data_IF_429022666460
#
_entry.id   IF_429022666460
#
_cell.length_a   1.000
_cell.length_b   1.000
_cell.length_c   1.000
_cell.angle_alpha   90.00
_cell.angle_beta   90.00
_cell.angle_gamma   90.00
#
_symmetry.space_group_name_H-M   'P 1'
#
loop_
_entity.id
_entity.type
_entity.pdbx_description
1 polymer ?
#
# COMPACT_ATOMS: atom_id res chain seq x y z
N UNK A 1 -20.58 -28.99 -16.48
CA UNK A 1 -19.92 -27.61 -15.90
C UNK A 1 -20.02 -26.56 -16.87
N UNK A 2 -19.60 -26.62 -18.20
CA UNK A 2 -19.02 -26.08 -19.29
C UNK A 2 -19.70 -25.09 -19.81
N UNK A 3 -21.05 -25.07 -19.97
CA UNK A 3 -22.12 -24.27 -19.72
C UNK A 3 -22.28 -23.12 -18.84
N UNK A 4 -21.74 -23.31 -17.84
CA UNK A 4 -21.89 -22.27 -16.55
C UNK A 4 -20.30 -21.31 -16.79
N UNK A 5 -19.47 -21.84 -17.28
CA UNK A 5 -17.81 -21.33 -17.37
C UNK A 5 -18.06 -20.06 -18.57
N UNK A 6 -19.08 -20.99 -19.26
CA UNK A 6 -19.11 -19.54 -20.64
C UNK A 6 -20.05 -18.82 -20.35
N UNK A 7 -21.01 -18.98 -19.22
CA UNK A 7 -21.83 -17.39 -18.91
C UNK A 7 -21.15 -16.58 -17.77
N UNK A 8 -20.27 -16.91 -17.23
CA UNK A 8 -19.65 -16.44 -16.15
C UNK A 8 -18.34 -15.40 -17.31
N UNK A 9 -18.03 -15.66 -18.09
CA UNK A 9 -16.85 -14.81 -18.88
C UNK A 9 -17.96 -14.14 -20.23
N UNK A 10 -19.12 -13.95 -19.99
CA UNK A 10 -20.07 -13.27 -21.07
C UNK A 10 -20.96 -11.92 -20.37
N UNK A 11 -20.90 -12.31 -18.77
CA UNK A 11 -21.87 -11.74 -18.14
C UNK A 11 -21.23 -11.57 -16.79
N UNK A 12 -20.00 -11.78 -16.28
CA UNK A 12 -19.64 -11.30 -15.15
C UNK A 12 -18.96 -10.09 -15.43
N UNK A 13 -18.89 -9.38 -14.50
CA UNK A 13 -18.18 -8.16 -14.48
C UNK A 13 -16.58 -8.44 -14.88
N UNK A 14 -16.20 -8.12 -16.36
CA UNK A 14 -14.78 -8.09 -16.77
C UNK A 14 -14.06 -6.38 -15.98
N UNK A 15 -13.54 -6.85 -14.53
CA UNK A 15 -13.68 -6.13 -13.29
C UNK A 15 -11.92 -5.47 -14.11
N UNK A 16 -11.99 -4.70 -15.71
CA UNK A 16 -10.51 -4.21 -15.79
C UNK A 16 -9.88 -3.50 -15.08
N UNK A 17 -9.22 -4.02 -14.32
CA UNK A 17 -8.45 -3.79 -13.33
C UNK A 17 -7.94 -2.20 -12.85
N UNK A 18 -9.04 -1.19 -12.11
CA UNK A 18 -8.01 0.07 -12.67
C UNK A 18 -7.30 0.44 -12.13
N UNK A 19 -6.54 1.12 -12.92
CA UNK A 19 -4.97 1.58 -12.58
C UNK A 19 -4.86 2.77 -11.98
N UNK A 20 -5.69 3.01 -10.82
CA UNK A 20 -5.33 4.10 -10.06
C UNK A 20 -4.25 4.14 -8.89
N UNK A 21 -3.83 2.81 -8.53
CA UNK A 21 -2.57 2.90 -7.86
C UNK A 21 -1.47 2.61 -9.06
N UNK A 22 -0.28 3.34 -8.71
CA UNK A 22 1.55 3.10 -8.94
C UNK A 22 1.53 1.91 -8.86
N UNK A 23 3.16 1.46 -9.77
CA UNK A 23 3.99 0.00 -9.46
C UNK A 23 4.31 0.25 -7.93
N UNK A 24 4.66 0.86 -7.15
CA UNK A 24 5.21 0.90 -5.74
C UNK A 24 3.66 1.06 -5.12
N UNK A 25 2.60 1.67 -4.90
CA UNK A 25 1.29 1.18 -4.10
C UNK A 25 0.99 -0.42 -4.39
N UNK A 26 0.75 -1.02 -5.64
CA UNK A 26 0.88 -2.31 -5.71
C UNK A 26 1.94 -3.09 -4.74
N UNK A 27 2.74 -2.98 -5.03
CA UNK A 27 3.99 -3.31 -3.97
C UNK A 27 3.95 -3.67 -2.96
N UNK A 28 3.35 -2.26 -1.89
CA UNK A 28 3.22 -2.27 -1.17
C UNK A 28 1.66 -3.10 -0.30
N UNK A 29 0.18 -2.83 -0.97
CA UNK A 29 -0.87 -3.25 -1.04
C UNK A 29 -1.16 -4.92 -1.55
N UNK A 30 -0.65 -4.86 -2.57
CA UNK A 30 -0.18 -6.33 -2.95
C UNK A 30 0.22 -7.45 -2.91
N UNK A 31 1.68 -7.12 -3.11
CA UNK A 31 2.86 -8.16 -3.10
C UNK A 31 3.06 -8.49 -1.82
N UNK A 32 3.46 -7.26 -1.34
CA UNK A 32 3.60 -7.51 0.32
C UNK A 32 2.61 -8.25 1.24
N UNK A 33 1.24 -7.95 0.94
CA UNK A 33 0.37 -8.52 1.78
C UNK A 33 0.43 -10.41 1.21
N UNK A 34 0.05 -10.32 0.13
CA UNK A 34 0.23 -11.99 -0.64
C UNK A 34 1.30 -12.30 0.24
N UNK A 35 2.60 -11.87 0.23
CA UNK A 35 4.02 -12.08 0.90
C UNK A 35 4.16 -12.87 2.82
N UNK A 36 3.22 -11.88 3.05
CA UNK A 36 2.91 -11.83 4.63
C UNK A 36 2.00 -13.00 4.50
N UNK A 37 0.90 -12.92 3.97
CA UNK A 37 -0.35 -13.72 4.21
C UNK A 37 -0.02 -15.11 3.55
N UNK A 38 1.01 -15.36 2.74
CA UNK A 38 1.75 -16.85 2.65
C UNK A 38 2.67 -17.29 4.08
N UNK A 39 3.55 -16.26 4.09
CA UNK A 39 4.12 -16.57 5.57
C UNK A 39 3.36 -17.41 6.68
N UNK A 40 1.87 -16.41 6.61
CA UNK A 40 1.06 -16.81 7.70
C UNK A 40 1.01 -18.28 7.94
N UNK A 41 0.19 -18.49 6.55
CA UNK A 41 0.51 -20.01 6.43
C UNK A 41 1.16 -21.11 6.39
N UNK A 42 2.28 -20.81 6.27
CA UNK A 42 3.87 -21.12 6.50
C UNK A 42 4.08 -21.60 8.09
N UNK A 43 3.73 -20.50 9.06
CA UNK A 43 4.07 -20.49 9.78
C UNK A 43 2.85 -21.36 11.31
N UNK A 44 1.59 -21.14 10.34
CA UNK A 44 0.46 -21.78 10.69
C UNK A 44 0.76 -23.66 10.79
N UNK A 45 1.01 -24.16 9.59
CA UNK A 45 1.67 -25.37 9.50
C UNK A 45 2.77 -25.90 10.13
N UNK A 46 3.44 -25.59 11.35
CA UNK A 46 4.43 -25.69 11.83
C UNK A 46 3.91 -26.38 13.26
N UNK A 47 4.32 -27.61 13.61
CA UNK A 47 3.97 -27.81 14.80
C UNK A 47 5.18 -28.27 15.65
N UNK A 48 4.74 -28.07 16.79
CA UNK A 48 6.15 -27.96 18.17
C UNK A 48 6.42 -29.36 18.08
N UNK A 49 7.35 -29.80 18.57
CA UNK A 49 7.64 -31.27 19.41
C UNK A 49 8.49 -31.24 20.37
N UNK A 50 7.88 -31.23 21.48
CA UNK A 50 8.60 -31.93 22.63
C UNK A 50 9.46 -33.43 22.82
N UNK A 51 10.44 -33.58 23.63
CA UNK A 51 11.06 -34.96 23.55
C UNK A 51 10.81 -35.25 24.87
N UNK A 52 9.46 -35.82 25.17
CA UNK A 52 9.18 -36.55 26.72
C UNK A 52 8.60 -38.28 26.05
N UNK A 53 9.79 -38.82 26.85
CA UNK A 53 9.13 -40.56 26.90
C UNK A 53 8.37 -40.87 27.80
N UNK A 54 6.94 -40.33 27.45
CA UNK A 54 6.01 -41.74 28.29
C UNK A 54 4.67 -40.96 28.26
N UNK A 55 3.52 -41.49 29.06
CA UNK A 55 2.43 -41.46 28.88
C UNK A 55 1.87 -39.89 29.09
N UNK A 56 2.57 -38.97 29.23
CA UNK A 56 2.58 -37.52 29.64
C UNK A 56 2.76 -36.70 28.16
N UNK A 57 3.27 -37.09 27.40
CA UNK A 57 4.10 -36.61 26.33
C UNK A 57 3.46 -35.32 25.74
N UNK A 58 1.93 -35.24 25.05
CA UNK A 58 0.85 -34.31 25.10
C UNK A 58 0.41 -33.34 25.69
N UNK A 59 0.97 -33.93 26.94
CA UNK A 59 0.63 -32.77 28.05
C UNK A 59 1.85 -32.03 28.23
N UNK A 60 2.97 -32.32 28.05
CA UNK A 60 4.32 -31.99 28.60
C UNK A 60 4.54 -30.77 27.04
N UNK A 61 3.80 -31.54 25.65
CA UNK A 61 3.69 -30.83 24.79
C UNK A 61 3.31 -29.56 24.79
N UNK A 62 2.28 -29.52 25.34
CA UNK A 62 0.88 -28.37 25.27
C UNK A 62 1.11 -27.23 26.42
N UNK A 63 1.62 -28.13 27.23
CA UNK A 63 2.29 -26.85 28.59
C UNK A 63 3.46 -26.21 28.21
N UNK A 64 4.68 -26.71 27.37
CA UNK A 64 5.71 -26.24 26.93
C UNK A 64 5.41 -25.06 25.81
N UNK A 65 3.87 -25.51 25.06
CA UNK A 65 3.98 -24.49 24.08
C UNK A 65 3.30 -23.64 24.30
N UNK A 66 2.37 -23.46 25.54
CA UNK A 66 1.63 -22.69 26.63
C UNK A 66 2.63 -21.01 27.19
N UNK A 67 3.18 -22.39 28.24
CA UNK A 67 3.93 -21.36 29.34
C UNK A 67 5.61 -20.67 28.36
N UNK A 68 5.91 -21.28 27.41
CA UNK A 68 7.25 -20.84 26.46
C UNK A 68 8.38 -21.42 26.94
N UNK A 69 9.03 -21.32 26.58
CA UNK A 69 10.56 -22.10 26.94
C UNK A 69 11.88 -20.63 26.82
N UNK A 70 12.71 -21.09 27.75
CA UNK A 70 13.84 -20.24 27.42
C UNK A 70 15.13 -21.30 27.12
N UNK A 71 16.26 -20.26 26.02
CA UNK A 71 17.38 -21.20 25.35
C UNK A 71 18.07 -20.99 26.71
N UNK A 72 19.00 -21.87 26.66
CA UNK A 72 20.30 -22.54 27.26
C UNK A 72 21.49 -22.64 26.44
N UNK A 73 22.35 -22.47 26.23
CA UNK A 73 23.72 -22.43 25.58
C UNK A 73 23.93 -23.84 25.43
N UNK A 74 24.28 -24.39 24.40
CA UNK A 74 24.74 -26.65 24.58
C UNK A 74 25.97 -26.37 25.16
N UNK A 75 26.83 -25.85 25.38
CA UNK A 75 28.23 -25.17 26.08
C UNK A 75 27.69 -25.22 27.75
N UNK A 76 26.85 -24.64 28.24
CA UNK A 76 26.11 -24.83 29.96
C UNK A 76 25.56 -26.28 30.10
N UNK A 77 26.50 -27.08 30.77
CA UNK A 77 26.02 -28.76 31.15
C UNK A 77 25.13 -28.50 32.54
N UNK A 78 24.76 -27.56 33.02
CA UNK A 78 24.41 -27.86 33.90
C UNK A 78 23.07 -26.54 33.97
N UNK A 79 21.85 -27.26 34.38
CA UNK A 79 20.37 -26.16 34.56
C UNK A 79 20.84 -25.57 35.61
N UNK A 80 20.32 -24.14 35.54
CA UNK A 80 20.57 -23.42 36.36
C UNK A 80 19.46 -23.45 37.87
N UNK A 81 19.96 -23.46 39.07
CA UNK A 81 19.17 -23.62 40.03
C UNK A 81 17.58 -22.52 39.55
N UNK A 82 16.77 -22.96 40.13
CA UNK A 82 15.37 -22.28 39.74
C UNK A 82 15.43 -21.30 40.65
N UNK A 83 15.70 -21.02 41.71
CA UNK A 83 15.90 -19.74 42.95
C UNK A 83 16.60 -18.15 41.47
N UNK A 84 17.47 -18.54 40.38
CA UNK A 84 18.46 -17.60 39.50
C UNK A 84 16.86 -17.62 38.20
N UNK A 85 16.43 -15.94 38.45
CA UNK A 85 15.82 -15.80 36.88
C UNK A 85 16.20 -17.11 35.74
N UNK A 86 15.04 -17.67 34.88
CA UNK A 86 15.79 -17.69 33.46
C UNK A 86 15.71 -16.64 32.86
N UNK A 87 17.27 -16.39 32.38
CA UNK A 87 17.38 -15.24 31.39
C UNK A 87 17.17 -15.89 30.06
N UNK A 88 16.69 -15.10 28.69
CA UNK A 88 16.15 -15.17 27.53
C UNK A 88 15.18 -16.38 27.36
N UNK A 89 13.65 -15.83 27.94
CA UNK A 89 12.46 -16.59 27.00
C UNK A 89 12.37 -16.22 25.94
N UNK A 90 12.15 -17.32 24.92
CA UNK A 90 11.05 -17.34 23.79
C UNK A 90 9.84 -17.72 23.98
N UNK A 91 9.13 -16.17 23.39
CA UNK A 91 7.60 -16.43 23.48
C UNK A 91 6.92 -16.04 22.06
N UNK A 92 8.14 -15.44 21.37
CA UNK A 92 7.39 -14.46 20.13
C UNK A 92 6.79 -15.32 19.11
N UNK A 93 7.53 -16.60 19.05
CA UNK A 93 6.90 -17.34 18.10
C UNK A 93 5.23 -17.56 18.08
N UNK A 94 5.09 -17.84 19.46
CA UNK A 94 3.56 -18.03 19.95
C UNK A 94 2.61 -17.06 19.21
N UNK A 95 3.42 -15.74 18.84
CA UNK A 95 2.63 -13.65 18.50
C UNK A 95 3.16 -13.93 16.71
N UNK A 96 4.09 -14.72 16.61
CA UNK A 96 4.80 -14.54 15.02
C UNK A 96 3.48 -14.70 13.95
N UNK A 97 2.82 -15.59 13.81
CA UNK A 97 1.82 -15.20 13.19
C UNK A 97 0.77 -14.08 13.01
N UNK A 98 -0.10 -13.51 14.74
CA UNK A 98 -0.60 -12.54 15.12
C UNK A 98 0.12 -11.13 14.08
N UNK A 99 1.63 -10.85 14.48
CA UNK A 99 1.88 -9.88 14.32
C UNK A 99 1.81 -9.61 12.58
N UNK A 100 2.64 -10.85 12.10
CA UNK A 100 2.38 -10.52 10.43
C UNK A 100 1.12 -10.26 10.22
N UNK A 101 -0.11 -10.98 10.72
CA UNK A 101 -1.14 -10.55 9.83
C UNK A 101 -1.56 -9.03 10.43
N UNK A 102 -1.03 -8.53 11.82
CA UNK A 102 -1.23 -7.09 11.60
C UNK A 102 -0.39 -5.95 10.73
N UNK A 103 0.99 -6.31 10.44
CA UNK A 103 1.61 -6.23 9.58
C UNK A 103 0.76 -5.72 7.91
N UNK A 104 0.15 -6.86 7.67
CA UNK A 104 -0.69 -7.30 6.75
C UNK A 104 -1.67 -5.94 6.71
N UNK A 105 -2.62 -6.16 7.43
CA UNK A 105 -3.61 -5.37 7.57
C UNK A 105 -3.24 -3.63 7.45
N UNK A 106 -1.89 -3.45 8.07
CA UNK A 106 -1.26 -2.44 8.04
C UNK A 106 -1.23 -1.43 6.43
N UNK A 107 -0.47 -2.50 5.89
CA UNK A 107 -0.39 -2.22 4.37
C UNK A 107 -1.35 -2.15 3.61
N UNK A 108 -2.69 -2.54 3.86
CA UNK A 108 -3.79 -2.50 3.47
C UNK A 108 -4.42 -1.01 3.88
N UNK A 109 -4.02 -0.50 4.78
CA UNK A 109 -4.70 0.59 5.31
C UNK A 109 -5.11 1.88 4.19
N UNK A 110 -4.02 2.23 3.98
CA UNK A 110 -3.60 3.34 3.05
C UNK A 110 -4.34 3.33 2.05
N UNK A 111 -4.43 2.26 1.00
CA UNK A 111 -5.13 1.81 0.45
C UNK A 111 -6.99 2.22 0.29
N UNK A 112 -7.10 1.71 1.84
CA UNK A 112 -8.36 1.67 2.10
C UNK A 112 -8.76 3.19 2.53
N UNK A 113 -8.08 3.84 2.95
CA UNK A 113 -7.96 5.04 2.91
C UNK A 113 -8.49 5.95 1.96
N UNK A 114 -7.42 5.69 1.05
CA UNK A 114 -8.25 6.37 -0.41
C UNK A 114 -9.36 5.85 -0.78
N UNK A 115 -9.59 4.77 -1.24
CA UNK A 115 -10.37 4.29 -1.63
C UNK A 115 -12.02 4.96 -1.44
N UNK A 116 -11.92 5.08 -0.11
CA UNK A 116 -12.65 5.87 0.90
C UNK A 116 -12.84 7.12 1.22
N UNK A 117 -12.27 7.86 1.01
CA UNK A 117 -11.98 8.97 0.20
C UNK A 117 -12.77 9.69 -1.17
N UNK A 118 -12.18 8.59 -1.85
CA UNK A 118 -12.67 8.84 -2.99
C UNK A 118 -13.92 8.73 -3.08
N UNK A 119 -14.94 7.71 -2.90
CA UNK A 119 -15.99 7.25 -2.17
C UNK A 119 -16.82 8.96 -1.99
N UNK A 120 -16.30 8.91 -0.76
CA UNK A 120 -17.47 10.49 0.06
C UNK A 120 -16.92 11.16 -0.73
N UNK A 121 -15.67 11.60 -1.49
CA UNK A 121 -16.08 12.67 -2.30
C UNK A 121 -16.93 12.97 -3.56
N UNK A 122 -17.37 14.27 -3.72
CA UNK A 122 -18.46 14.29 -5.05
C UNK A 122 -18.38 13.59 -6.25
N UNK A 123 -17.13 13.56 -6.28
CA UNK A 123 -17.08 12.47 -7.66
C UNK A 123 -15.95 11.07 -7.30
N UNK A 124 -16.97 10.21 -8.03
CA UNK A 124 -16.25 9.12 -8.00
C UNK A 124 -15.75 8.45 -9.28
N UNK A 125 -14.09 8.95 -9.25
CA UNK A 125 -13.61 8.42 -10.60
C UNK A 125 -13.40 6.88 -11.38
N UNK A 126 -14.07 5.81 -9.62
CA UNK A 126 -13.78 4.46 -10.50
C UNK A 126 -14.99 4.64 -11.12
N UNK A 127 -16.21 5.17 -11.36
CA UNK A 127 -17.58 5.12 -11.59
C UNK A 127 -17.42 5.60 -12.93
N UNK A 128 -16.69 6.91 -13.06
CA UNK A 128 -16.40 7.23 -14.34
C UNK A 128 -15.80 6.72 -15.39
N UNK A 129 -14.46 6.41 -15.12
CA UNK A 129 -14.27 5.13 -16.17
C UNK A 129 -14.52 4.11 -16.15
N UNK A 130 -15.80 3.20 -15.59
CA UNK A 130 -16.78 1.90 -15.50
C UNK A 130 -17.55 2.58 -16.51
N UNK A 131 -18.03 3.63 -16.66
CA UNK A 131 -19.36 4.37 -17.93
C UNK A 131 -18.51 4.46 -18.96
N UNK A 132 -16.89 4.98 -18.90
CA UNK A 132 -16.64 4.94 -20.59
C UNK A 132 -16.51 3.61 -20.96
N UNK A 133 -16.04 2.75 -20.06
CA UNK A 133 -15.65 1.22 -20.49
C UNK A 133 -16.72 0.33 -20.37
N UNK A 134 -18.29 0.47 -19.77
CA UNK A 134 -18.77 -0.58 -19.55
C UNK A 134 -20.20 -0.16 -20.92
N UNK A 135 -19.81 0.86 -21.67
CA UNK A 135 -21.11 1.20 -22.55
C UNK A 135 -20.62 1.06 -23.64
N UNK A 136 -21.82 0.55 -24.18
CA UNK A 136 -21.58 0.14 -25.80
C UNK A 136 -21.27 1.02 -27.29
N UNK A 137 -21.51 2.18 -26.67
CA UNK A 137 -21.20 3.38 -27.56
C UNK A 137 -20.45 4.08 -26.69
N UNK A 138 -19.25 4.10 -26.71
CA UNK A 138 -17.79 4.97 -25.82
C UNK A 138 -18.43 6.48 -26.34
N UNK A 139 -18.55 6.99 -27.02
CA UNK A 139 -19.14 8.60 -27.56
C UNK A 139 -20.06 9.08 -26.81
N UNK A 140 -21.39 8.32 -26.07
CA UNK A 140 -22.29 8.68 -25.28
C UNK A 140 -21.68 8.39 -23.51
N UNK A 141 -20.70 7.51 -23.38
CA UNK A 141 -19.91 7.20 -21.97
C UNK A 141 -19.45 8.68 -22.23
N UNK A 142 -18.16 8.95 -22.77
CA UNK A 142 -17.67 9.83 -22.57
C UNK A 142 -17.89 11.60 -22.32
N UNK A 143 -19.69 11.99 -23.23
CA UNK A 143 -20.63 13.01 -23.33
C UNK A 143 -20.97 12.69 -21.44
N UNK A 144 -21.00 11.84 -20.97
CA UNK A 144 -21.86 11.66 -19.63
C UNK A 144 -20.46 11.88 -18.60
N UNK A 145 -19.46 11.71 -18.79
CA UNK A 145 -18.27 11.90 -17.87
C UNK A 145 -17.80 13.32 -18.03
N UNK A 146 -17.90 13.86 -19.37
CA UNK A 146 -17.28 15.22 -19.79
C UNK A 146 -18.40 16.41 -19.03
N UNK A 147 -20.01 16.20 -19.29
CA UNK A 147 -20.28 16.25 -18.16
C UNK A 147 -20.85 16.63 -16.54
N UNK A 148 -20.47 15.32 -16.15
CA UNK A 148 -20.23 15.20 -15.01
C UNK A 148 -18.56 15.64 -14.49
N UNK A 149 -17.80 15.88 -15.22
CA UNK A 149 -16.68 16.07 -14.24
C UNK A 149 -16.89 17.67 -14.40
N UNK A 150 -17.41 18.37 -15.66
CA UNK A 150 -17.59 19.81 -15.82
C UNK A 150 -18.22 20.39 -14.44
N UNK A 151 -19.66 19.56 -14.18
CA UNK A 151 -20.32 19.73 -13.22
C UNK A 151 -19.24 19.81 -11.68
N UNK A 152 -18.43 18.94 -11.65
CA UNK A 152 -17.91 18.68 -10.52
C UNK A 152 -16.62 20.20 -10.21
N UNK A 153 -15.82 20.62 -11.50
CA UNK A 153 -15.05 21.40 -11.87
C UNK A 153 -15.88 23.06 -11.29
N UNK A 154 -17.15 23.16 -11.87
CA UNK A 154 -17.51 24.16 -11.67
C UNK A 154 -18.75 24.71 -10.02
N UNK A 155 -18.71 23.88 -9.50
CA UNK A 155 -18.84 23.65 -8.45
C UNK A 155 -17.54 23.74 -7.17
N UNK A 156 -17.08 23.17 -7.88
CA UNK A 156 -15.67 23.38 -6.63
C UNK A 156 -14.80 24.51 -7.23
N UNK A 157 -15.31 25.10 -8.06
CA UNK A 157 -14.55 27.15 -8.23
C UNK A 157 -15.50 27.69 -7.70
N UNK A 158 -17.13 27.58 -7.87
CA UNK A 158 -17.82 28.22 -7.08
C UNK A 158 -17.36 28.20 -5.46
N UNK A 159 -17.72 27.01 -5.06
CA UNK A 159 -17.23 27.08 -3.57
C UNK A 159 -15.99 27.31 -3.31
N UNK A 160 -14.74 27.87 -3.48
CA UNK A 160 -14.11 28.75 -3.41
C UNK A 160 -14.22 30.17 -3.44
N UNK A 161 -15.21 31.00 -4.27
CA UNK A 161 -15.73 31.85 -4.16
C UNK A 161 -16.24 32.47 -2.54
N UNK A 162 -16.73 31.39 -1.78
CA UNK A 162 -17.45 32.25 -1.00
C UNK A 162 -16.83 31.70 0.05
N UNK A 163 -15.66 31.78 0.28
CA UNK A 163 -14.69 30.86 1.56
C UNK A 163 -13.02 31.71 1.75
N UNK A 164 -13.14 33.37 2.07
CA UNK A 164 -12.31 33.83 2.59
C UNK A 164 -12.51 35.18 2.97
N UNK A 165 -13.75 35.88 3.91
CA UNK A 165 -13.51 36.73 4.79
C UNK A 165 -13.05 36.38 6.79
N UNK A 166 -12.46 36.26 6.91
CA UNK A 166 -11.83 36.09 8.53
C UNK A 166 -11.77 35.27 9.19
N UNK A 167 -10.50 35.06 9.60
CA UNK A 167 -9.66 34.64 10.78
C UNK A 167 -10.49 33.44 11.83
N UNK A 168 -10.88 32.43 10.97
CA UNK A 168 -11.76 31.05 11.35
C UNK A 168 -12.04 30.37 10.21
N UNK A 169 -10.50 29.64 9.70
CA UNK A 169 -10.44 28.50 9.03
C UNK A 169 -10.96 27.32 9.08
N UNK A 170 -12.08 27.17 9.30
CA UNK A 170 -12.53 25.79 10.25
C UNK A 170 -13.18 24.93 9.10
N UNK A 171 -13.22 24.92 7.73
CA UNK A 171 -13.12 24.02 6.58
C UNK A 171 -11.99 23.80 5.48
N UNK A 172 -10.76 23.45 6.03
CA UNK A 172 -9.71 23.22 5.55
C UNK A 172 -10.24 22.36 4.27
N UNK A 173 -10.50 22.53 3.00
CA UNK A 173 -10.77 21.47 1.98
C UNK A 173 -9.79 20.83 2.07
N UNK A 174 -9.78 19.17 2.12
CA UNK A 174 -8.90 18.43 1.66
C UNK A 174 -8.87 17.71 0.21
N UNK A 175 -8.21 18.55 -0.86
CA UNK A 175 -8.42 17.91 -2.11
C UNK A 175 -8.05 16.67 -2.42
N UNK A 176 -8.18 15.59 -3.59
CA UNK A 176 -8.23 14.47 -4.11
C UNK A 176 -6.43 14.45 -4.08
N UNK A 177 -5.96 15.47 -4.19
CA UNK A 177 -4.30 15.80 -4.73
C UNK A 177 -3.91 15.65 -3.04
N UNK A 178 -4.24 16.09 -2.24
CA UNK A 178 -3.29 16.45 -1.14
C UNK A 178 -4.22 15.17 -0.64
N UNK A 179 -4.93 14.27 -0.42
CA UNK A 179 -5.14 13.10 -0.12
C UNK A 179 -4.41 12.04 -0.48
N UNK A 180 -4.19 12.21 -1.84
CA UNK A 180 -3.44 11.11 -2.42
C UNK A 180 -1.96 11.28 -1.89
N UNK A 181 -1.41 12.44 -1.75
CA UNK A 181 0.03 12.72 -1.56
C UNK A 181 0.21 12.07 0.13
N UNK A 182 -0.46 12.23 0.82
CA UNK A 182 -0.88 12.04 2.24
C UNK A 182 -1.27 10.62 2.14
N UNK A 183 -1.36 9.68 1.16
CA UNK A 183 -1.69 8.44 0.94
C UNK A 183 -0.40 7.70 0.94
N UNK A 184 0.59 8.53 -0.10
CA UNK A 184 1.69 8.01 -0.43
C UNK A 184 3.09 8.60 0.56
N UNK A 185 2.62 9.33 1.71
CA UNK A 185 3.85 9.89 2.85
C UNK A 185 3.14 8.44 4.01
N UNK A 186 1.61 8.00 4.00
CA UNK A 186 1.71 7.22 5.03
C UNK A 186 2.27 5.78 4.53
N UNK A 187 2.04 5.30 3.23
CA UNK A 187 2.93 3.93 2.58
C UNK A 187 4.46 4.23 3.23
N UNK A 188 5.17 5.25 3.32
CA UNK A 188 6.54 5.35 4.06
C UNK A 188 6.31 5.24 5.61
N UNK A 189 5.61 5.73 6.10
CA UNK A 189 5.77 5.84 7.76
C UNK A 189 5.03 4.64 8.21
N UNK A 190 4.10 4.22 7.47
CA UNK A 190 4.02 2.22 7.51
C UNK A 190 4.90 1.66 7.32
N UNK A 191 5.78 1.39 6.49
CA UNK A 191 7.08 0.44 6.58
C UNK A 191 8.12 0.71 7.27
N UNK A 192 8.68 2.61 7.66
CA UNK A 192 8.99 2.72 8.83
C UNK A 192 8.56 2.19 10.22
N UNK A 193 7.47 2.32 10.67
CA UNK A 193 6.68 1.78 12.15
C UNK A 193 6.81 0.70 11.86
N UNK A 194 6.37 -0.05 10.77
CA UNK A 194 6.63 -1.55 10.99
C UNK A 194 7.82 -2.47 11.36
N UNK A 195 9.03 -1.40 10.71
CA UNK A 195 10.45 -2.11 11.05
C UNK A 195 10.64 -1.93 12.52
N UNK A 196 10.51 -0.57 12.92
CA UNK A 196 10.13 -0.35 14.29
C UNK A 196 9.67 -1.11 15.75
N UNK A 197 8.68 -1.35 15.18
CA UNK A 197 7.53 -2.14 15.56
C UNK A 197 8.25 -3.73 16.19
N UNK A 198 8.78 -4.23 14.27
CA UNK A 198 9.44 -5.56 14.40
C UNK A 198 10.53 -5.09 15.33
N UNK A 199 11.30 -4.55 15.50
CA UNK A 199 12.45 -4.10 16.42
C UNK A 199 12.07 -4.16 18.23
N UNK A 200 11.24 -3.74 18.37
CA UNK A 200 10.47 -3.46 19.53
C UNK A 200 9.97 -5.13 19.78
N UNK A 201 9.41 -5.72 18.98
CA UNK A 201 8.67 -7.27 19.54
C UNK A 201 9.44 -8.23 19.67
N UNK A 202 10.83 -8.07 18.95
CA UNK A 202 11.87 -9.86 18.97
C UNK A 202 12.44 -9.17 19.46
N UNK A 203 12.32 -8.16 20.48
CA UNK A 203 13.31 -8.03 21.69
C UNK A 203 14.92 -8.17 21.61
N UNK A 204 15.43 -7.98 20.63
CA UNK A 204 16.77 -8.08 20.10
C UNK A 204 16.71 -6.90 19.09
N UNK A 205 18.27 -6.39 18.93
CA UNK A 205 18.97 -5.40 18.05
C UNK A 205 18.38 -6.42 16.47
N UNK A 206 17.19 -5.71 15.82
CA UNK A 206 16.67 -5.87 14.27
C UNK A 206 17.39 -5.57 13.65
N UNK A 207 17.75 -4.27 13.88
CA UNK A 207 18.73 -3.26 13.06
C UNK A 207 20.19 -4.12 12.42
N UNK A 208 20.31 -5.00 13.18
CA UNK A 208 21.92 -5.88 13.05
C UNK A 208 21.52 -7.14 12.58
N UNK A 209 20.33 -7.81 12.73
CA UNK A 209 20.07 -8.68 12.44
C UNK A 209 20.28 -9.03 10.96
N UNK A 210 19.73 -7.82 10.06
CA UNK A 210 19.99 -8.43 8.55
C UNK A 210 21.17 -7.92 7.98
N UNK A 211 22.41 -6.78 8.23
CA UNK A 211 23.18 -6.69 7.60
C UNK A 211 24.45 -8.28 8.55
N UNK A 212 23.92 -8.51 9.26
CA UNK A 212 24.94 -10.14 10.29
C UNK A 212 24.52 -11.10 9.34
N UNK A 213 23.10 -11.74 8.74
CA UNK A 213 22.99 -12.35 7.80
C UNK A 213 23.55 -12.38 6.28
N UNK A 214 23.43 -10.88 5.75
CA UNK A 214 23.73 -11.17 4.53
C UNK A 214 25.34 -11.26 4.15
N UNK A 215 26.14 -10.53 5.21
CA UNK A 215 27.17 -11.24 5.42
C UNK A 215 27.70 -12.33 5.58
N UNK A 216 27.14 -13.15 6.47
CA UNK A 216 27.58 -14.80 6.65
C UNK A 216 27.36 -15.22 5.62
N UNK A 217 26.09 -15.51 5.14
CA UNK A 217 25.70 -15.72 3.80
C UNK A 217 26.53 -15.68 2.54
N UNK A 218 27.43 -14.78 2.35
CA UNK A 218 28.18 -13.82 1.17
C UNK A 218 29.52 -14.28 1.61
N UNK A 219 30.12 -14.38 3.21
CA UNK A 219 31.40 -15.17 3.48
C UNK A 219 31.84 -16.95 3.79
N UNK A 220 30.74 -17.28 4.57
CA UNK A 220 31.06 -18.72 4.83
C UNK A 220 30.26 -20.17 3.74
N UNK A 221 28.87 -19.51 2.82
CA UNK A 221 28.45 -20.40 2.01
C UNK A 221 27.64 -21.06 3.17
N UNK A 222 27.73 -21.60 4.24
CA UNK A 222 26.68 -21.78 5.20
C UNK A 222 25.63 -21.39 5.53
N UNK A 223 24.74 -22.10 5.72
CA UNK A 223 23.12 -21.83 6.45
C UNK A 223 23.53 -21.22 7.42
N UNK A 224 22.92 -19.78 7.51
CA UNK A 224 22.97 -18.72 8.82
C UNK A 224 22.21 -19.53 9.89
N UNK A 225 23.13 -19.31 10.62
CA UNK A 225 22.59 -20.00 11.94
C UNK A 225 22.90 -18.46 13.34
N UNK A 226 21.67 -18.26 13.16
CA UNK A 226 21.43 -17.03 14.35
C UNK A 226 21.00 -17.83 15.94
N UNK A 227 22.09 -17.35 17.07
CA UNK A 227 21.60 -17.64 18.33
C UNK A 227 20.09 -16.65 18.91
N UNK A 228 19.73 -16.08 18.52
CA UNK A 228 18.85 -14.98 18.41
C UNK A 228 17.16 -16.24 18.10
N UNK A 229 17.42 -16.89 17.27
CA UNK A 229 16.82 -17.63 16.40
C UNK A 229 16.87 -19.36 17.10
N UNK A 230 16.51 -19.39 18.28
CA UNK A 230 17.07 -21.15 19.31
C UNK A 230 16.29 -21.89 19.02
N UNK A 231 16.73 -23.49 17.79
CA UNK A 231 16.22 -24.45 17.44
C UNK A 231 15.98 -25.44 18.99
N UNK A 232 16.88 -25.34 19.91
CA UNK A 232 16.39 -26.11 20.62
C UNK A 232 15.86 -24.71 21.98
N UNK A 233 15.62 -25.39 23.07
CA UNK A 233 14.75 -24.68 24.06
C UNK A 233 14.67 -26.00 25.37
N UNK A 234 14.74 -25.51 26.82
CA UNK A 234 14.29 -25.76 27.82
C UNK A 234 12.75 -25.16 28.23
N UNK A 235 12.19 -26.05 28.96
CA UNK A 235 11.01 -25.82 29.66
C UNK A 235 11.18 -26.72 30.95
N UNK A 236 10.52 -25.75 31.52
CA UNK A 236 10.10 -26.39 33.04
C UNK A 236 8.72 -26.25 33.59
N UNK A 237 8.24 -27.00 33.84
CA UNK A 237 6.69 -27.88 34.27
C UNK A 237 7.02 -28.58 35.49
N UNK A 238 5.51 -28.62 35.81
CA UNK A 238 5.02 -28.93 37.23
C UNK A 238 4.22 -30.28 36.85
N UNK A 239 3.70 -31.26 37.55
CA UNK A 239 2.98 -32.46 37.37
C UNK A 239 2.63 -32.47 39.40
N UNK A 240 1.15 -32.74 39.58
CA UNK A 240 0.57 -32.34 40.60
C UNK A 240 -0.39 -34.07 40.14
N UNK A 241 0.11 -34.75 41.43
CA UNK A 241 -0.45 -36.32 41.85
C UNK A 241 -0.86 -35.89 43.05
N UNK A 242 -2.34 -36.37 42.87
CA UNK A 242 -3.20 -36.54 44.23
C UNK A 242 -2.09 -37.72 45.30
N UNK A 243 -2.05 -36.95 46.64
CA UNK A 243 -0.79 -37.72 47.80
C UNK A 243 0.27 -37.28 47.66
N UNK A 244 0.54 -36.66 47.04
CA UNK A 244 1.99 -36.05 46.95
C UNK A 244 2.40 -34.92 46.20
N UNK A 245 3.88 -34.60 46.86
CA UNK A 245 4.26 -33.41 46.66
C UNK A 245 4.51 -32.93 44.98
N UNK A 246 4.81 -32.05 44.85
CA UNK A 246 4.75 -31.20 43.54
C UNK A 246 6.27 -31.44 43.21
N UNK A 247 5.90 -32.36 41.85
CA UNK A 247 7.24 -32.37 41.53
C UNK A 247 7.37 -31.30 40.15
N UNK A 248 8.68 -31.02 40.07
CA UNK A 248 9.12 -30.17 38.72
C UNK A 248 10.26 -30.96 37.63
N UNK A 249 9.66 -30.67 36.48
CA UNK A 249 10.50 -31.15 35.36
C UNK A 249 10.92 -30.14 34.36
N UNK A 250 12.37 -30.65 34.13
CA UNK A 250 12.64 -29.69 33.13
C UNK A 250 12.85 -30.53 31.99
N UNK A 251 12.54 -30.32 30.55
CA UNK A 251 12.70 -30.85 29.21
C UNK A 251 13.26 -29.98 28.31
N UNK A 252 13.86 -30.80 27.41
CA UNK A 252 14.66 -30.17 25.99
C UNK A 252 13.44 -30.32 25.11
N UNK A 253 13.32 -29.45 24.57
CA UNK A 253 12.02 -28.93 23.47
C UNK A 253 12.75 -28.51 22.33
N UNK A 254 12.29 -28.93 21.27
CA UNK A 254 12.88 -28.95 19.77
C UNK A 254 11.95 -27.90 18.94
N UNK A 255 12.45 -26.95 18.70
CA UNK A 255 11.82 -25.62 17.88
C UNK A 255 11.54 -25.37 16.33
N UNK A 256 10.81 -26.63 15.61
CA UNK A 256 11.26 -26.40 14.42
C UNK A 256 10.47 -25.18 13.14
N UNK A 257 9.81 -24.98 14.01
CA UNK A 257 9.17 -23.43 13.85
C UNK A 257 10.03 -22.04 13.66
N UNK A 258 11.08 -22.36 14.19
CA UNK A 258 11.95 -21.16 14.83
C UNK A 258 13.08 -21.17 13.53
N UNK A 259 13.44 -22.33 12.88
CA UNK A 259 14.24 -22.08 11.45
C UNK A 259 13.02 -21.19 10.41
N UNK A 260 12.49 -21.65 10.36
CA UNK A 260 11.30 -20.38 9.83
C UNK A 260 11.35 -19.71 9.52
N UNK A 261 11.25 -18.86 10.56
CA UNK A 261 11.14 -17.36 11.48
C UNK A 261 12.60 -16.90 11.26
N UNK A 262 13.49 -17.13 11.59
CA UNK A 262 14.57 -16.83 10.89
C UNK A 262 14.41 -16.55 9.77
N UNK A 263 14.27 -17.31 8.86
CA UNK A 263 14.28 -16.73 7.20
C UNK A 263 13.33 -15.86 6.82
N UNK A 264 12.13 -15.86 7.91
CA UNK A 264 11.11 -15.10 7.22
C UNK A 264 11.46 -13.61 7.79
N UNK A 265 11.83 -13.62 9.08
CA UNK A 265 12.16 -12.29 9.19
C UNK A 265 13.18 -11.49 8.57
N UNK A 266 14.61 -12.66 8.14
CA UNK A 266 15.53 -12.13 6.91
C UNK A 266 15.13 -11.48 5.74
N UNK A 267 14.32 -12.37 5.21
CA UNK A 267 12.96 -11.90 4.26
C UNK A 267 12.58 -10.34 4.23
N UNK A 268 11.78 -10.34 5.50
CA UNK A 268 10.85 -9.11 5.89
C UNK A 268 11.93 -7.95 6.39
N UNK A 269 13.06 -8.52 6.94
CA UNK A 269 14.09 -7.31 6.74
C UNK A 269 14.47 -6.83 5.82
N UNK A 270 15.02 -7.59 4.62
CA UNK A 270 15.48 -6.51 3.38
C UNK A 270 14.59 -6.08 2.84
N UNK A 271 13.03 -7.17 2.75
CA UNK A 271 11.80 -6.70 2.26
C UNK A 271 11.53 -5.44 2.40
N UNK A 272 11.28 -4.97 3.73
CA UNK A 272 10.62 -3.97 4.08
C UNK A 272 11.86 -2.31 4.07
N UNK A 273 13.37 -2.58 4.04
CA UNK A 273 14.57 -1.84 3.75
C UNK A 273 13.69 -1.32 2.08
N UNK A 274 13.75 -2.30 0.93
CA UNK A 274 13.59 -1.96 -0.45
C UNK A 274 12.35 -1.34 -0.51
N UNK A 275 11.74 -1.39 0.50
CA UNK A 275 10.62 -0.78 -0.22
C UNK A 275 10.36 0.40 0.68
N UNK A 276 10.75 0.48 1.61
CA UNK A 276 10.77 2.12 2.14
C UNK A 276 11.24 2.87 1.33
N UNK A 277 12.73 2.61 0.15
CA UNK A 277 13.34 3.31 -0.03
C UNK A 277 12.18 3.18 -1.44
N UNK A 278 11.41 2.12 -2.15
CA UNK A 278 10.67 2.54 -3.12
C UNK A 278 9.25 3.50 -3.01
N UNK A 279 8.91 3.52 -1.21
CA UNK A 279 7.73 4.35 -1.17
C UNK A 279 8.74 5.72 -1.18
N UNK A 280 9.71 5.88 -0.85
CA UNK A 280 10.50 7.43 -0.68
C UNK A 280 10.80 8.20 -2.12
N UNK A 281 11.21 7.17 -2.85
CA UNK A 281 11.45 7.73 -4.37
C UNK A 281 10.21 7.77 -5.31
N UNK A 282 9.00 6.93 -4.95
CA UNK A 282 7.85 7.46 -5.75
C UNK A 282 7.34 8.59 -5.64
N UNK A 283 7.23 9.50 -4.07
CA UNK A 283 7.02 10.47 -3.84
C UNK A 283 7.40 11.97 -5.19
N UNK A 284 9.01 11.52 -5.40
CA UNK A 284 9.38 12.32 -6.29
C UNK A 284 9.11 12.67 -7.39
N UNK A 285 8.04 11.41 -8.71
CA UNK A 285 7.58 11.94 -9.93
C UNK A 285 6.35 12.74 -9.58
N UNK A 286 5.31 12.48 -8.37
CA UNK A 286 4.29 12.91 -8.07
C UNK A 286 4.42 14.48 -7.96
N UNK A 287 5.19 15.13 -7.27
CA UNK A 287 5.59 16.38 -6.98
C UNK A 287 6.13 16.99 -8.36
N UNK A 288 6.76 16.78 -8.65
CA UNK A 288 7.45 17.01 -10.27
C UNK A 288 6.26 16.71 -11.18
N UNK A 289 5.14 16.36 -11.01
CA UNK A 289 3.71 16.22 -11.81
C UNK A 289 2.94 16.95 -11.84
N UNK A 290 2.67 17.32 -10.31
CA UNK A 290 2.11 18.78 -9.40
C UNK A 290 2.71 20.01 -10.09
N UNK A 291 3.85 20.42 -10.51
CA UNK A 291 4.17 21.16 -11.35
C UNK A 291 3.86 21.75 -11.93
N UNK A 292 3.32 23.13 -12.30
CA UNK A 292 2.73 23.88 -13.58
C UNK A 292 3.64 23.90 -14.93
N UNK A 293 4.45 23.72 -15.10
CA UNK A 293 5.49 23.49 -16.16
C UNK A 293 4.86 21.98 -16.97
N UNK A 294 5.15 21.34 -15.93
CA UNK A 294 4.37 19.64 -15.92
C UNK A 294 3.00 19.51 -16.35
N UNK A 295 2.34 19.89 -15.43
CA UNK A 295 0.76 19.87 -16.13
C UNK A 295 0.36 20.69 -17.61
N UNK A 296 1.20 22.02 -17.49
CA UNK A 296 0.52 22.22 -19.12
C UNK A 296 1.34 21.39 -20.06
N UNK A 297 2.42 20.85 -20.21
CA UNK A 297 3.62 20.46 -20.72
C UNK A 297 2.43 19.02 -21.58
N UNK A 298 1.44 18.06 -20.37
CA UNK A 298 0.77 17.13 -20.66
C UNK A 298 -0.45 17.42 -21.23
N UNK A 299 -1.49 18.69 -20.86
CA UNK A 299 -2.73 19.26 -21.26
C UNK A 299 -2.06 19.20 -22.65
N UNK A 300 -1.25 20.17 -22.97
CA UNK A 300 -0.51 20.81 -24.27
C UNK A 300 -0.75 19.48 -25.35
N UNK A 301 -0.15 17.85 -24.70
CA UNK A 301 -0.46 17.53 -25.51
C UNK A 301 -1.64 16.92 -26.14
N UNK A 302 -2.67 15.98 -25.06
CA UNK A 302 -3.30 15.74 -25.38
C UNK A 302 -4.38 16.64 -26.30
N UNK A 303 -4.30 17.98 -25.86
CA UNK A 303 -4.74 19.24 -26.45
C UNK A 303 -4.26 18.64 -28.22
N UNK A 304 -3.09 18.66 -28.44
CA UNK A 304 -2.31 18.71 -29.62
C UNK A 304 -3.17 17.38 -30.40
N UNK A 305 -3.09 16.18 -30.02
CA UNK A 305 -3.14 15.37 -30.51
C UNK A 305 -4.74 14.91 -30.78
N UNK A 306 -5.97 15.88 -30.21
CA UNK A 306 -7.23 16.12 -30.89
C UNK A 306 -7.34 16.98 -31.80
N UNK A 307 -6.23 17.85 -32.08
CA UNK A 307 -6.22 19.03 -32.79
C UNK A 307 -5.52 18.12 -34.35
N UNK A 308 -4.36 17.95 -34.45
CA UNK A 308 -4.10 16.93 -35.57
C UNK A 308 -5.22 16.28 -36.15
N UNK A 309 -6.49 15.44 -35.37
CA UNK A 309 -7.36 15.03 -35.93
C UNK A 309 -8.28 15.53 -36.79
N UNK A 310 -8.46 17.04 -36.11
CA UNK A 310 -9.25 17.92 -36.60
C UNK A 310 -8.50 18.47 -38.18
N UNK A 311 -7.26 18.84 -38.04
CA UNK A 311 -6.35 19.70 -38.94
C UNK A 311 -6.69 18.98 -40.12
N UNK A 312 -6.08 17.27 -40.06
CA UNK A 312 -6.45 16.18 -40.98
C UNK A 312 -8.11 16.21 -42.11
N UNK A 313 -8.98 16.66 -41.05
CA UNK A 313 -10.06 17.77 -42.11
C UNK A 313 -10.20 18.69 -42.34
N UNK A 314 -9.61 19.57 -41.89
CA UNK A 314 -8.95 21.04 -42.08
C UNK A 314 -7.67 21.27 -42.70
N UNK A 315 -7.22 20.81 -43.28
CA UNK A 315 -5.90 21.02 -44.38
C UNK A 315 -6.78 21.59 -46.07
N UNK A 316 -7.90 22.45 -46.05
CA UNK A 316 -8.16 23.39 -46.97
C UNK A 316 -8.09 24.64 -46.22
N UNK A 317 -7.82 24.94 -45.54
CA UNK A 317 -7.68 27.05 -44.96
C UNK A 317 -6.82 26.86 -44.09
N UNK A 318 -5.64 27.51 -44.14
CA UNK A 318 -4.86 28.20 -43.02
C UNK A 318 -4.14 27.88 -42.32
N UNK A 319 -2.68 27.58 -42.26
CA UNK A 319 -1.29 28.19 -41.96
C UNK A 319 -1.80 29.17 -41.08
N UNK A 320 -1.99 28.63 -39.78
CA UNK A 320 -2.11 30.06 -38.82
C UNK A 320 -0.93 29.57 -37.69
N UNK A 321 0.16 30.64 -37.34
CA UNK A 321 1.21 31.18 -36.90
C UNK A 321 0.96 30.79 -34.83
N UNK A 322 1.40 30.64 -34.16
CA UNK A 322 1.28 30.44 -32.52
C UNK A 322 1.08 31.94 -32.16
N UNK A 323 -0.05 32.10 -31.55
CA UNK A 323 -0.20 33.26 -31.41
C UNK A 323 0.12 33.60 -29.80
N UNK A 324 0.58 34.60 -29.11
CA UNK A 324 0.95 34.73 -27.89
C UNK A 324 -0.43 34.98 -27.04
N UNK A 325 -1.79 34.91 -27.41
CA UNK A 325 -2.99 34.93 -26.89
C UNK A 325 -3.41 33.47 -26.70
N UNK A 326 -2.72 32.50 -27.56
CA UNK A 326 -3.18 30.82 -27.13
C UNK A 326 -2.39 30.35 -25.91
N UNK A 327 -1.44 31.07 -25.25
CA UNK A 327 -0.11 31.10 -24.08
C UNK A 327 -1.14 31.23 -23.00
N UNK A 328 -1.90 32.56 -22.82
CA UNK A 328 -3.08 33.02 -21.90
C UNK A 328 -4.39 31.66 -21.50
N UNK A 329 -4.92 31.57 -22.53
CA UNK A 329 -5.85 31.05 -22.43
C UNK A 329 -5.89 29.82 -21.51
N UNK A 330 -4.54 28.90 -22.19
CA UNK A 330 -3.83 27.52 -21.78
C UNK A 330 -3.52 27.99 -20.06
N UNK A 331 -3.06 28.87 -19.62
CA UNK A 331 -2.67 29.14 -17.88
C UNK A 331 -4.28 29.63 -17.24
N UNK A 332 -5.60 30.32 -17.87
CA UNK A 332 -6.66 30.18 -17.48
C UNK A 332 -7.15 28.80 -17.54
N UNK A 333 -7.01 28.24 -18.44
CA UNK A 333 -7.28 26.69 -18.33
C UNK A 333 -6.96 25.99 -17.25
N UNK A 334 -5.69 26.38 -17.07
CA UNK A 334 -5.01 24.94 -15.84
C UNK A 334 -5.26 25.95 -14.56
N UNK A 335 -5.58 27.38 -14.39
CA UNK A 335 -6.31 28.18 -13.04
C UNK A 335 -7.69 27.50 -12.95
N UNK A 336 -8.33 26.91 -14.11
CA UNK A 336 -10.24 26.18 -13.76
C UNK A 336 -9.64 25.27 -13.44
N UNK A 337 -9.05 24.41 -14.14
CA UNK A 337 -8.94 22.54 -13.53
C UNK A 337 -8.25 22.64 -12.30
N UNK A 338 -7.44 23.52 -11.76
CA UNK A 338 -6.71 23.52 -10.66
C UNK A 338 -5.98 22.00 -10.34
N UNK A 339 -5.19 21.84 -8.99
CA UNK A 339 -4.47 20.39 -8.89
C UNK A 339 -5.27 19.21 -9.10
N UNK A 340 -6.60 19.40 -8.14
CA UNK A 340 -7.44 17.86 -8.30
C UNK A 340 -8.28 17.16 -9.36
N UNK A 341 -8.55 18.78 -10.42
CA UNK A 341 -9.04 18.17 -11.93
C UNK A 341 -8.01 17.75 -12.52
N UNK A 342 -7.05 18.34 -12.13
CA UNK A 342 -5.83 17.29 -12.84
C UNK A 342 -5.28 16.02 -12.71
N UNK A 343 -5.59 16.05 -11.83
CA UNK A 343 -5.06 13.97 -10.67
C UNK A 343 -6.20 13.64 -11.57
N UNK A 344 -7.72 14.35 -11.52
CA UNK A 344 -8.74 13.22 -11.72
C UNK A 344 -8.57 13.15 -13.69
N UNK A 345 -8.27 14.12 -14.20
CA UNK A 345 -8.00 13.90 -15.38
C UNK A 345 -6.44 12.84 -16.29
N UNK A 346 -5.50 13.05 -14.82
CA UNK A 346 -4.62 12.20 -15.44
C UNK A 346 -4.84 10.87 -14.88
N UNK A 347 -5.39 10.18 -14.00
CA UNK A 347 -5.94 8.49 -13.71
C UNK A 347 -6.92 8.43 -14.97
N UNK A 348 -8.14 9.08 -15.29
CA UNK A 348 -8.86 8.53 -16.59
C UNK A 348 -7.82 8.72 -17.37
N UNK A 349 -6.69 9.34 -17.90
CA UNK A 349 -6.19 9.32 -18.90
C UNK A 349 -5.06 8.13 -18.96
N UNK A 350 -4.77 7.63 -17.48
CA UNK A 350 -4.05 6.25 -17.91
C UNK A 350 -4.99 5.03 -18.12
N UNK A 351 -6.21 5.30 -17.64
CA UNK A 351 -7.15 4.11 -17.57
C UNK A 351 -7.80 4.16 -19.52
N UNK A 352 -8.36 5.15 -19.79
CA UNK A 352 -8.77 5.25 -20.90
C UNK A 352 -7.59 5.43 -22.37
N UNK A 353 -8.42 5.32 -23.31
CA UNK A 353 -7.07 5.50 -24.94
C UNK A 353 -6.85 7.50 -24.83
N UNK A 354 -5.60 7.16 -25.03
CA UNK A 354 -5.17 8.68 -25.13
C UNK A 354 -6.61 9.48 -26.11
N UNK A 355 -6.97 8.90 -27.38
CA UNK A 355 -7.61 9.89 -27.93
C UNK A 355 -9.22 10.08 -27.21
N UNK A 356 -9.72 8.81 -26.03
CA UNK A 356 -10.69 9.30 -25.23
C UNK A 356 -10.65 10.67 -24.46
N UNK A 357 -9.23 10.44 -24.17
CA UNK A 357 -9.17 11.30 -23.00
C UNK A 357 -8.61 12.48 -23.34
N UNK A 358 -8.06 12.57 -24.57
CA UNK A 358 -8.18 13.65 -25.52
C UNK A 358 -9.52 14.32 -26.07
N UNK A 359 -10.63 13.91 -26.05
CA UNK A 359 -11.72 14.54 -26.19
C UNK A 359 -12.57 14.88 -25.16
N UNK A 360 -12.36 14.53 -23.54
CA UNK A 360 -12.72 14.92 -22.92
C UNK A 360 -12.19 16.37 -22.35
N UNK A 361 -10.72 16.25 -22.26
CA UNK A 361 -9.88 17.59 -21.89
C UNK A 361 -10.38 18.60 -23.15
N UNK A 362 -10.47 18.46 -24.31
CA UNK A 362 -11.23 19.34 -25.31
C UNK A 362 -12.26 19.36 -24.84
N UNK A 363 -13.49 19.16 -24.84
CA UNK A 363 -14.53 19.42 -24.61
C UNK A 363 -14.54 20.44 -23.20
N UNK A 364 -13.80 19.83 -22.06
CA UNK A 364 -13.68 21.28 -20.98
C UNK A 364 -12.70 21.91 -21.15
N UNK A 365 -11.61 22.71 -22.30
CA UNK A 365 -11.20 23.27 -22.74
C UNK A 365 -11.88 24.36 -23.53
N UNK A 366 -12.77 23.85 -24.62
CA UNK A 366 -13.93 24.68 -25.24
C UNK A 366 -15.00 25.11 -24.30
N UNK A 367 -15.61 24.30 -23.32
CA UNK A 367 -16.38 25.11 -22.21
C UNK A 367 -16.22 25.48 -20.96
N UNK A 368 -14.89 25.92 -20.58
CA UNK A 368 -14.69 26.18 -19.46
C UNK A 368 -14.97 27.84 -18.89
N UNK A 369 -15.68 27.98 -17.86
CA UNK A 369 -15.90 29.68 -17.58
C UNK A 369 -14.68 29.81 -17.23
N UNK A 370 -14.25 31.25 -17.26
CA UNK A 370 -12.96 31.51 -16.33
C UNK A 370 -13.71 31.83 -15.30
N UNK A 371 -12.80 31.71 -14.25
CA UNK A 371 -13.27 32.04 -12.45
C UNK A 371 -13.19 33.17 -12.39
N UNK A 372 -14.87 34.19 -11.93
CA UNK A 372 -15.05 34.88 -11.64
C UNK A 372 -13.86 36.13 -10.92
N UNK A 373 -12.27 35.69 -10.61
CA UNK A 373 -11.63 36.65 -10.17
C UNK A 373 -11.37 37.91 -11.41
N UNK A 374 -11.76 37.43 -12.65
CA UNK A 374 -11.03 38.21 -13.39
C UNK A 374 -12.61 39.55 -14.16
N UNK A 375 -13.81 39.09 -13.22
CA UNK A 375 -14.27 40.49 -13.06
C UNK A 375 -14.48 41.48 -11.92
N UNK A 376 -13.94 40.93 -11.01
CA UNK A 376 -13.14 42.31 -10.23
C UNK A 376 -11.97 43.00 -10.61
N UNK A 377 -11.26 42.09 -11.04
CA UNK A 377 -9.88 43.20 -11.84
C UNK A 377 -10.16 44.28 -12.92
N UNK A 378 -11.60 44.60 -13.45
CA UNK A 378 -11.83 45.07 -14.13
C UNK A 378 -12.98 46.13 -13.50
N UNK A 379 -13.11 46.33 -12.09
CA UNK A 379 -13.84 47.41 -11.36
C UNK A 379 -12.71 48.22 -10.80
#
# INVERSE_FOLDING_TARGET
>A
MDKILIAEDRYGPKTSHLEDDDLVDRLNNRITVMGLTMCIFIILGGVLVAEFKGQHDGYANSICWLKGSYYLPTEDITIPDRSKPRTYFVSYYQWTAFILLFMAMFFLLPRYIWHTFTRLGGLNIQRLIKTIKDQPDTDKGVESVQKSFKLYLDTQNTLKGEMCCGFRCSNFYIGYTLMYLAVKVLYVINSLTQFFLLNAFLSFNFTSFGPEGINKLLSDGDWFESPRFPRVTMCDFMVRRLGSNQHWYAVQCTLPINMFNEKIFLGIWLWLIILTIFNFLSIFPWIILFGRGQRSSIIKKYLKINKKKFDENEILSTSTTISPYRRNKTSEFLDYLQMDGFLIFYIIARNTDEIVAGKIIDHLYKNFNPSARDLISNV
#
